data_IF_801839790432
#
_entry.id   IF_801839790432
#
_cell.length_a   1.000
_cell.length_b   1.000
_cell.length_c   1.000
_cell.angle_alpha   90.00
_cell.angle_beta   90.00
_cell.angle_gamma   90.00
#
_symmetry.space_group_name_H-M   'P 1'
#
loop_
_entity.id
_entity.type
_entity.pdbx_description
1 polymer ?
#
# COMPACT_ATOMS: atom_id res chain seq x y z
N UNK A 1 -19.23 -24.52 31.33
CA UNK A 1 -19.84 -23.09 30.80
C UNK A 1 -18.29 -22.56 31.14
N UNK A 2 -18.34 -21.68 29.65
CA UNK A 2 -17.31 -20.65 29.59
C UNK A 2 -16.85 -20.36 28.06
N UNK A 3 -18.52 -19.87 27.27
CA UNK A 3 -18.26 -20.15 25.82
C UNK A 3 -17.12 -18.43 25.25
N UNK A 4 -16.23 -19.16 24.78
CA UNK A 4 -15.37 -18.69 23.65
C UNK A 4 -16.09 -17.75 22.78
N UNK A 5 -16.45 -16.77 22.99
CA UNK A 5 -16.66 -15.81 22.15
C UNK A 5 -15.87 -15.17 20.80
N UNK A 6 -15.59 -16.30 20.16
CA UNK A 6 -14.38 -15.29 19.20
C UNK A 6 -15.70 -14.65 18.18
N UNK A 7 -15.27 -13.26 18.57
CA UNK A 7 -15.46 -12.18 17.84
C UNK A 7 -14.78 -12.28 16.57
N UNK A 8 -15.07 -12.53 15.23
CA UNK A 8 -14.71 -12.49 14.40
C UNK A 8 -14.38 -11.07 14.25
N UNK A 9 -13.77 -10.32 14.35
CA UNK A 9 -13.07 -8.97 13.97
C UNK A 9 -12.54 -9.60 12.38
N UNK A 10 -13.83 -9.14 11.49
CA UNK A 10 -12.89 -9.60 10.04
C UNK A 10 -11.66 -8.54 10.11
N UNK A 11 -11.18 -9.61 9.77
CA UNK A 11 -8.99 -9.19 9.41
C UNK A 11 -9.58 -8.13 8.38
N UNK A 12 -9.26 -6.44 8.79
CA UNK A 12 -9.07 -5.50 7.39
C UNK A 12 -7.28 -6.19 7.06
N UNK A 13 -7.63 -7.39 6.71
CA UNK A 13 -6.17 -7.55 5.49
C UNK A 13 -6.29 -6.51 4.42
N UNK A 14 -5.30 -5.64 4.93
CA UNK A 14 -4.47 -5.17 3.71
C UNK A 14 -5.86 -5.04 2.00
N UNK A 15 -6.34 -3.59 2.28
CA UNK A 15 -6.72 -2.93 1.54
C UNK A 15 -5.75 -1.92 0.99
N UNK A 16 -4.63 -2.04 1.44
CA UNK A 16 -3.11 -1.74 0.32
C UNK A 16 -3.68 -2.33 -0.84
N UNK A 17 -3.99 -1.28 -1.92
CA UNK A 17 -4.37 -1.58 -2.76
C UNK A 17 -2.85 -1.94 -3.47
N UNK A 18 -2.41 -2.66 -3.91
CA UNK A 18 -0.69 -3.14 -4.44
C UNK A 18 -0.43 -2.71 -5.79
N UNK A 19 -1.81 -2.24 -6.22
CA UNK A 19 -1.90 -1.29 -7.96
C UNK A 19 -1.91 0.53 -7.21
N UNK A 20 -0.29 0.90 -7.20
CA UNK A 20 -0.23 2.31 -7.06
C UNK A 20 -0.75 3.25 -5.75
N UNK A 21 -0.24 2.50 -5.11
CA UNK A 21 0.83 3.61 -3.94
C UNK A 21 1.55 4.31 -4.20
N UNK A 22 1.53 6.10 -4.47
CA UNK A 22 2.56 6.73 -4.23
C UNK A 22 3.28 6.50 -3.33
N UNK A 23 4.95 6.50 -3.54
CA UNK A 23 6.08 6.21 -2.79
C UNK A 23 5.81 7.41 -1.74
N UNK A 24 4.57 7.91 -1.01
CA UNK A 24 4.49 8.67 0.01
C UNK A 24 3.71 7.92 1.15
N UNK A 25 3.92 8.65 2.34
CA UNK A 25 3.25 8.76 3.70
C UNK A 25 2.78 9.92 4.32
N UNK A 26 1.90 10.08 5.30
CA UNK A 26 1.65 11.35 5.71
C UNK A 26 3.20 11.42 7.05
N UNK A 27 3.97 12.17 7.18
CA UNK A 27 4.86 13.01 8.07
C UNK A 27 4.39 14.46 8.51
N UNK A 28 5.05 14.69 9.75
CA UNK A 28 4.86 15.92 10.25
C UNK A 28 6.18 16.81 9.63
N UNK A 29 6.04 18.35 9.44
CA UNK A 29 6.56 19.23 8.62
C UNK A 29 7.72 19.10 9.64
N UNK A 30 7.22 19.89 11.37
CA UNK A 30 8.62 19.89 12.09
C UNK A 30 8.93 18.58 12.95
N UNK A 31 8.73 17.29 12.21
CA UNK A 31 9.21 15.91 12.63
C UNK A 31 10.85 16.54 13.41
N UNK A 32 11.66 17.75 12.53
CA UNK A 32 13.56 17.23 13.00
C UNK A 32 13.39 18.05 14.02
N UNK A 33 12.17 18.92 15.32
CA UNK A 33 12.42 19.32 16.06
C UNK A 33 11.76 18.69 17.39
N UNK A 34 11.23 17.94 17.04
CA UNK A 34 10.45 17.12 18.03
C UNK A 34 11.44 16.85 19.20
N UNK A 35 11.27 16.50 20.61
CA UNK A 35 12.25 16.48 21.64
C UNK A 35 12.97 15.58 21.31
N UNK A 36 12.60 13.75 20.96
CA UNK A 36 13.24 12.49 21.30
C UNK A 36 14.13 12.57 19.80
N UNK A 37 13.28 13.46 18.43
CA UNK A 37 13.94 12.89 17.68
C UNK A 37 14.99 14.42 17.36
N UNK A 38 15.48 15.33 18.08
CA UNK A 38 16.38 16.41 18.53
C UNK A 38 16.91 16.15 19.12
N UNK A 39 17.24 14.86 20.52
CA UNK A 39 17.98 14.17 21.26
C UNK A 39 18.62 13.05 20.20
N UNK A 40 18.21 12.68 19.56
CA UNK A 40 18.62 11.60 18.71
C UNK A 40 19.83 12.40 17.55
N UNK A 41 19.52 13.80 17.08
CA UNK A 41 20.20 13.94 16.68
C UNK A 41 21.22 14.60 16.78
N UNK A 42 21.21 15.35 18.06
CA UNK A 42 21.84 15.82 19.25
C UNK A 42 23.52 14.73 19.36
N UNK A 43 23.00 13.33 19.55
CA UNK A 43 23.83 12.30 19.68
C UNK A 43 24.93 11.53 18.47
N UNK A 44 23.67 11.57 17.43
CA UNK A 44 23.84 10.21 15.95
C UNK A 44 23.69 11.24 15.08
N UNK A 45 24.00 12.63 14.77
CA UNK A 45 23.96 13.35 13.79
C UNK A 45 22.89 13.04 12.50
N UNK A 46 22.73 13.72 11.33
CA UNK A 46 21.98 13.61 10.71
C UNK A 46 21.89 11.78 10.29
N UNK A 47 23.09 11.03 10.09
CA UNK A 47 23.06 10.06 10.13
C UNK A 47 21.90 8.70 10.98
N UNK A 48 21.96 9.50 12.18
CA UNK A 48 20.84 8.80 13.10
C UNK A 48 19.47 8.96 12.63
N UNK A 49 19.34 10.38 12.22
CA UNK A 49 18.00 10.92 11.38
C UNK A 49 17.52 10.22 10.07
N UNK A 50 18.95 9.73 9.35
CA UNK A 50 18.65 9.17 8.14
C UNK A 50 17.90 7.61 8.16
N UNK A 51 18.59 7.16 9.04
CA UNK A 51 18.51 5.44 9.70
C UNK A 51 16.97 5.81 10.38
N UNK A 52 17.01 6.30 10.97
CA UNK A 52 15.09 7.05 12.05
C UNK A 52 14.36 6.59 10.85
N UNK A 53 14.44 7.54 9.82
CA UNK A 53 13.43 8.14 8.33
C UNK A 53 13.42 6.58 7.73
N UNK A 54 14.55 5.98 7.31
CA UNK A 54 14.68 4.88 6.54
C UNK A 54 13.89 3.48 7.23
N UNK A 55 14.00 3.39 8.51
CA UNK A 55 12.98 2.45 9.78
C UNK A 55 11.76 2.54 9.58
N UNK A 56 11.57 3.86 9.48
CA UNK A 56 10.12 3.94 8.80
C UNK A 56 9.63 4.07 8.04
N UNK A 57 9.90 3.95 6.59
CA UNK A 57 9.63 3.55 5.58
C UNK A 57 9.78 2.05 4.96
N UNK A 58 10.55 1.25 6.01
CA UNK A 58 10.64 -0.28 6.30
C UNK A 58 9.31 -0.49 6.63
N UNK A 59 9.29 0.09 7.91
CA UNK A 59 7.61 -0.27 9.28
C UNK A 59 6.35 -0.17 8.00
N UNK A 60 6.70 1.17 7.43
CA UNK A 60 5.50 1.34 6.52
C UNK A 60 5.17 0.63 5.26
N UNK A 61 5.93 0.31 4.62
CA UNK A 61 5.67 -1.30 4.02
C UNK A 61 5.24 -2.79 4.51
N UNK A 62 6.19 -2.75 5.90
CA UNK A 62 5.28 -4.08 6.80
C UNK A 62 3.88 -4.32 6.96
N UNK A 63 3.45 -5.62 7.54
CA UNK A 63 2.19 -5.56 8.14
C UNK A 63 1.96 -4.76 9.40
N UNK A 64 1.13 -4.18 9.17
CA UNK A 64 0.70 -3.47 10.73
C UNK A 64 1.26 -2.62 10.95
N UNK A 65 2.13 -1.82 10.26
CA UNK A 65 3.62 -1.20 10.31
C UNK A 65 3.97 -1.28 11.39
N UNK A 66 4.37 -2.59 11.91
CA UNK A 66 5.26 -3.40 12.36
C UNK A 66 6.61 -3.75 12.05
N UNK A 67 8.24 -3.91 12.66
CA UNK A 67 9.13 -4.65 12.20
C UNK A 67 8.89 -5.96 13.40
N UNK A 68 9.43 -7.24 12.35
CA UNK A 68 9.82 -8.43 13.03
C UNK A 68 11.13 -8.57 12.50
N UNK A 69 11.94 -7.47 12.95
CA UNK A 69 13.28 -7.91 12.16
C UNK A 69 14.32 -7.94 13.07
N UNK A 70 15.81 -8.39 12.97
CA UNK A 70 16.98 -7.83 13.90
C UNK A 70 17.42 -6.98 13.42
N UNK A 71 17.96 -6.45 14.20
CA UNK A 71 19.09 -4.77 14.05
C UNK A 71 20.19 -5.36 12.54
N UNK A 72 20.44 -6.56 12.46
CA UNK A 72 21.54 -6.85 11.29
C UNK A 72 20.78 -7.04 10.33
N UNK A 73 19.81 -7.50 10.39
CA UNK A 73 18.85 -7.87 8.77
C UNK A 73 18.49 -6.49 8.86
N UNK A 74 18.08 -5.62 9.38
CA UNK A 74 17.60 -3.97 9.00
C UNK A 74 19.03 -2.89 8.40
N UNK A 75 20.13 -3.46 8.99
CA UNK A 75 21.40 -2.85 8.78
C UNK A 75 21.93 -3.58 7.64
N UNK A 76 21.37 -4.65 7.27
CA UNK A 76 22.10 -5.04 5.87
C UNK A 76 21.10 -4.52 4.82
N UNK A 77 19.30 -4.47 5.17
CA UNK A 77 18.68 -3.65 4.30
C UNK A 77 19.19 -2.00 3.88
N UNK A 78 19.14 -1.31 5.27
CA UNK A 78 19.64 -0.46 4.76
C UNK A 78 21.06 0.20 4.37
N UNK A 79 21.86 -0.97 4.10
CA UNK A 79 22.89 -1.32 3.88
C UNK A 79 24.35 -0.17 4.37
N UNK A 80 24.24 -0.28 5.87
CA UNK A 80 24.98 0.47 6.97
C UNK A 80 26.40 -1.22 7.08
N UNK A 81 27.29 -0.27 7.58
CA UNK A 81 28.37 -1.00 8.17
C UNK A 81 28.32 -2.05 8.78
N UNK A 82 27.52 -2.18 9.73
CA UNK A 82 26.87 -2.44 11.07
C UNK A 82 25.52 -2.27 11.49
N UNK A 83 25.44 -2.80 12.60
CA UNK A 83 24.06 -3.04 13.28
C UNK A 83 24.13 -1.97 14.35
N UNK A 84 25.12 -1.37 14.98
CA UNK A 84 25.44 -0.35 15.88
C UNK A 84 24.03 0.99 16.08
N UNK A 85 24.39 1.29 14.34
CA UNK A 85 23.38 2.87 14.69
C UNK A 85 21.88 2.34 14.77
N UNK A 86 21.52 1.10 14.14
CA UNK A 86 20.21 0.49 14.00
C UNK A 86 20.05 0.65 15.85
N UNK A 87 21.21 -0.51 16.33
CA UNK A 87 20.34 -0.54 18.00
C UNK A 87 20.06 0.60 18.42
N UNK A 88 21.22 1.76 18.20
CA UNK A 88 21.08 2.69 19.39
C UNK A 88 19.59 3.68 18.66
N UNK A 89 19.33 3.70 17.05
CA UNK A 89 18.01 4.56 16.92
C UNK A 89 17.23 3.92 17.55
N UNK A 90 16.78 2.57 17.50
CA UNK A 90 15.94 2.17 18.07
C UNK A 90 15.46 2.05 19.66
N UNK A 91 16.92 1.89 20.47
CA UNK A 91 16.86 1.72 21.79
C UNK A 91 16.66 2.93 22.38
N UNK A 92 17.88 3.96 22.23
CA UNK A 92 18.32 5.35 22.88
C UNK A 92 17.70 5.76 23.76
N UNK A 93 16.56 6.59 22.58
CA UNK A 93 15.41 7.72 22.53
C UNK A 93 14.33 7.65 22.32
N UNK A 94 13.64 6.51 23.29
CA UNK A 94 12.61 6.09 22.90
C UNK A 94 11.37 6.71 21.45
N UNK A 95 11.92 6.28 20.72
CA UNK A 95 11.20 6.53 19.09
C UNK A 95 10.53 5.42 18.95
N UNK A 96 10.52 4.11 19.35
CA UNK A 96 10.64 2.80 19.06
C UNK A 96 9.74 2.37 20.41
N UNK A 97 9.25 1.21 20.40
CA UNK A 97 8.62 0.38 21.71
C UNK A 97 8.81 -1.01 20.69
N UNK A 98 9.01 -2.19 21.84
CA UNK A 98 8.76 -3.52 21.45
C UNK A 98 6.95 -3.80 22.54
N UNK A 99 6.93 -4.78 21.40
CA UNK A 99 5.26 -5.60 21.63
C UNK A 99 6.03 -6.90 21.54
N UNK A 100 5.83 -7.73 23.36
CA UNK A 100 6.05 -9.32 23.05
C UNK A 100 7.59 -9.39 23.01
N UNK A 101 9.08 -8.65 23.58
CA UNK A 101 9.94 -8.34 23.27
C UNK A 101 10.81 -8.41 22.22
N UNK A 102 10.06 -8.35 20.93
CA UNK A 102 11.03 -8.73 19.69
C UNK A 102 10.11 -7.97 18.54
N UNK A 103 8.43 -7.65 18.44
CA UNK A 103 8.42 -6.83 17.52
C UNK A 103 8.58 -5.80 17.70
N UNK A 104 9.37 -4.74 17.03
CA UNK A 104 9.53 -3.40 16.86
C UNK A 104 8.23 -2.78 16.65
N UNK A 105 7.47 -1.47 17.24
CA UNK A 105 6.34 -0.98 16.72
C UNK A 105 7.03 0.98 17.20
N UNK A 106 6.30 1.82 16.10
CA UNK A 106 5.86 3.15 16.73
C UNK A 106 4.38 3.90 16.64
N UNK A 107 4.68 4.21 17.97
CA UNK A 107 3.16 4.61 18.05
C UNK A 107 2.79 6.01 17.35
N UNK A 108 3.84 6.88 16.94
CA UNK A 108 3.98 8.05 16.12
C UNK A 108 3.21 7.37 14.91
N UNK A 109 3.99 6.30 13.89
CA UNK A 109 3.92 5.79 12.80
C UNK A 109 2.70 5.12 12.24
N UNK A 110 2.06 4.22 13.59
CA UNK A 110 0.68 4.01 13.72
C UNK A 110 -0.32 4.62 13.87
N UNK A 111 -0.37 6.16 14.54
CA UNK A 111 -1.54 6.67 14.51
C UNK A 111 -1.91 7.50 13.40
N UNK A 112 -0.08 7.77 12.40
CA UNK A 112 -0.53 8.56 11.66
C UNK A 112 -0.96 7.54 9.99
N UNK A 113 -0.75 6.53 10.20
CA UNK A 113 -1.08 5.84 8.57
C UNK A 113 -2.82 4.95 9.08
N UNK A 114 -3.49 4.86 10.67
CA UNK A 114 -4.23 4.82 10.93
C UNK A 114 -5.57 6.02 10.53
N UNK A 115 -4.82 7.17 10.21
CA UNK A 115 -5.89 8.35 9.61
C UNK A 115 -5.56 8.49 8.48
N UNK A 116 -4.66 7.80 7.59
CA UNK A 116 -4.49 7.74 6.47
C UNK A 116 -5.30 6.72 5.78
N UNK A 117 -5.51 5.54 6.42
CA UNK A 117 -5.91 4.76 5.76
C UNK A 117 -7.79 4.56 5.86
N UNK A 118 -8.01 5.13 7.32
CA UNK A 118 -9.07 5.75 7.10
C UNK A 118 -9.50 6.81 5.94
N UNK A 119 -8.99 7.63 5.55
CA UNK A 119 -9.19 8.59 4.30
C UNK A 119 -9.31 7.82 2.64
N UNK A 120 -8.22 6.96 2.69
CA UNK A 120 -8.63 5.71 1.52
C UNK A 120 -9.69 5.30 1.83
N UNK A 121 -9.65 4.80 2.71
CA UNK A 121 -11.45 3.57 2.84
C UNK A 121 -12.56 4.99 2.44
N UNK A 122 -12.55 5.58 3.36
CA UNK A 122 -13.58 6.61 2.85
C UNK A 122 -14.02 7.18 1.61
N UNK A 123 -12.79 7.45 0.69
CA UNK A 123 -12.53 7.64 -0.11
C UNK A 123 -13.35 6.60 -1.38
N UNK A 124 -12.85 5.36 -1.32
CA UNK A 124 -13.24 4.14 -1.68
C UNK A 124 -14.86 3.86 -1.26
N UNK A 125 -15.56 4.08 -0.57
CA UNK A 125 -16.83 3.78 -0.16
C UNK A 125 -17.67 5.05 -0.88
N UNK A 126 -16.89 6.36 -0.94
CA UNK A 126 -17.87 7.31 -1.75
C UNK A 126 -17.59 7.25 -2.88
N UNK A 127 -16.75 6.22 -3.35
CA UNK A 127 -16.25 5.71 -5.09
C UNK A 127 -17.69 4.49 -5.37
N UNK A 128 -17.75 3.64 -4.23
CA UNK A 128 -18.74 2.77 -4.01
C UNK A 128 -20.32 2.94 -4.48
N UNK A 129 -20.23 4.09 -3.66
CA UNK A 129 -21.60 4.54 -3.58
C UNK A 129 -22.12 5.74 -4.61
N UNK A 130 -20.91 6.37 -5.30
CA UNK A 130 -21.45 6.64 -6.80
C UNK A 130 -21.70 6.00 -7.68
N UNK A 131 -20.97 4.55 -7.71
CA UNK A 131 -21.06 3.48 -9.09
C UNK A 131 -22.54 3.14 -8.86
N UNK A 132 -22.61 2.93 -7.49
CA UNK A 132 -24.25 2.19 -7.31
C UNK A 132 -25.08 3.04 -8.14
N UNK A 133 -25.02 4.13 -7.86
CA UNK A 133 -26.16 5.54 -8.12
C UNK A 133 -26.35 5.06 -9.94
N UNK A 134 -24.72 5.29 -10.11
CA UNK A 134 -24.87 5.52 -11.53
C UNK A 134 -25.24 4.08 -12.76
N UNK A 135 -24.64 2.98 -12.52
CA UNK A 135 -24.62 1.68 -12.62
C UNK A 135 -25.81 1.01 -12.50
N UNK A 136 -26.50 1.56 -11.05
CA UNK A 136 -27.19 0.42 -10.49
C UNK A 136 -28.64 1.05 -10.20
N UNK A 137 -28.84 2.18 -10.30
CA UNK A 137 -30.06 3.05 -9.89
C UNK A 137 -30.57 3.38 -8.48
N UNK A 138 -29.65 2.57 -7.47
CA UNK A 138 -29.89 2.93 -6.22
C UNK A 138 -30.20 4.83 -5.73
N UNK A 139 -31.21 5.42 -5.02
CA UNK A 139 -31.01 6.62 -4.69
C UNK A 139 -29.82 7.21 -3.28
N UNK A 140 -29.53 8.20 -3.72
CA UNK A 140 -28.35 8.68 -2.48
C UNK A 140 -28.55 8.66 -1.51
N UNK A 141 -30.02 8.87 -1.01
CA UNK A 141 -30.44 9.21 0.51
C UNK A 141 -30.42 7.84 0.75
N UNK A 142 -30.77 6.68 0.06
CA UNK A 142 -30.98 5.44 0.68
C UNK A 142 -29.80 5.10 1.11
N UNK A 143 -28.24 5.24 0.38
CA UNK A 143 -26.93 4.82 0.46
C UNK A 143 -26.37 5.51 1.79
N UNK A 144 -26.86 6.69 2.28
CA UNK A 144 -26.23 7.05 3.34
C UNK A 144 -27.04 7.16 4.87
N UNK A 145 -27.69 5.69 4.53
CA UNK A 145 -28.47 4.99 6.10
C UNK A 145 -27.68 3.72 6.44
N UNK A 146 -27.11 3.55 5.09
CA UNK A 146 -26.25 2.00 5.28
C UNK A 146 -24.93 2.74 5.81
N UNK A 147 -24.52 1.78 6.79
CA UNK A 147 -23.02 2.02 7.43
C UNK A 147 -22.22 1.55 6.12
N UNK A 148 -20.71 1.99 6.36
CA UNK A 148 -19.45 1.51 5.38
C UNK A 148 -19.17 0.02 5.23
N UNK A 149 -19.57 -0.75 6.08
CA UNK A 149 -19.69 -2.21 5.63
C UNK A 149 -20.51 -2.41 4.79
N UNK A 150 -21.75 -2.44 5.18
CA UNK A 150 -22.75 -2.74 4.53
C UNK A 150 -23.25 -1.84 2.93
N UNK A 151 -22.21 -1.16 2.37
CA UNK A 151 -21.88 -0.37 1.44
C UNK A 151 -21.20 -1.16 0.50
N UNK A 152 -20.15 -2.07 1.11
CA UNK A 152 -19.10 -2.76 0.93
C UNK A 152 -19.63 -3.84 0.27
N UNK A 153 -20.07 -4.36 1.14
CA UNK A 153 -20.87 -5.81 0.30
C UNK A 153 -22.36 -5.71 -0.73
N UNK A 154 -22.41 -4.45 -0.33
CA UNK A 154 -23.93 -4.17 -1.37
C UNK A 154 -23.38 -4.10 -2.67
N UNK A 155 -22.01 -3.13 -2.65
CA UNK A 155 -21.47 -3.21 -4.14
C UNK A 155 -20.98 -4.20 -4.37
N UNK A 156 -20.21 -5.26 -3.61
CA UNK A 156 -19.59 -6.83 -3.95
C UNK A 156 -20.52 -7.31 -4.50
N UNK A 157 -21.77 -7.58 -3.89
CA UNK A 157 -22.90 -8.22 -4.46
C UNK A 157 -23.28 -8.35 -5.77
N UNK A 158 -23.69 -6.61 -6.19
CA UNK A 158 -24.02 -5.85 -7.33
C UNK A 158 -23.05 -6.00 -8.49
N UNK A 159 -21.81 -6.20 -8.32
CA UNK A 159 -20.82 -6.45 -9.37
C UNK A 159 -19.80 -7.60 -9.30
N UNK A 160 -20.47 -8.47 -8.70
CA UNK A 160 -19.85 -9.91 -8.17
C UNK A 160 -20.33 -10.24 -9.96
N UNK A 161 -21.35 -10.23 -10.40
CA UNK A 161 -21.29 -11.06 -11.55
C UNK A 161 -21.10 -10.13 -12.99
N UNK A 162 -20.08 -9.05 -12.83
CA UNK A 162 -19.63 -8.36 -13.82
C UNK A 162 -18.06 -8.82 -13.87
N UNK A 163 -17.48 -9.81 -13.30
CA UNK A 163 -15.90 -10.62 -13.26
C UNK A 163 -16.57 -11.60 -13.91
N UNK A 164 -16.89 -11.79 -15.19
CA UNK A 164 -16.26 -12.84 -16.36
C UNK A 164 -17.08 -12.79 -17.53
N UNK A 165 -16.81 -11.60 -18.47
CA UNK A 165 -16.79 -12.20 -19.72
C UNK A 165 -15.74 -11.99 -20.17
N UNK A 166 -14.45 -12.54 -20.13
CA UNK A 166 -13.28 -12.35 -21.14
C UNK A 166 -13.97 -12.10 -22.58
N UNK A 167 -13.45 -11.14 -23.17
CA UNK A 167 -13.68 -10.68 -24.63
C UNK A 167 -13.59 -12.12 -25.62
N UNK A 168 -14.43 -12.58 -26.26
CA UNK A 168 -13.96 -14.24 -27.17
C UNK A 168 -13.17 -13.47 -27.64
N UNK A 169 -12.57 -13.58 -27.36
CA UNK A 169 -11.09 -14.01 -28.64
C UNK A 169 -11.26 -15.37 -28.68
N UNK A 170 -11.19 -15.59 -30.26
CA UNK A 170 -11.18 -16.61 -31.06
C UNK A 170 -10.20 -17.31 -30.95
N UNK A 171 -9.86 -18.44 -30.13
CA UNK A 171 -9.05 -19.71 -29.53
C UNK A 171 -8.20 -19.86 -30.85
N UNK A 172 -8.43 -19.83 -32.30
CA UNK A 172 -8.06 -20.01 -33.84
C UNK A 172 -7.65 -18.60 -33.64
N UNK A 173 -7.65 -17.62 -33.82
CA UNK A 173 -6.67 -16.09 -34.08
C UNK A 173 -5.48 -16.09 -32.88
N UNK A 174 -5.36 -16.73 -31.67
CA UNK A 174 -4.35 -17.00 -31.05
C UNK A 174 -3.78 -17.81 -30.88
N UNK A 175 -3.91 -19.15 -31.39
CA UNK A 175 -3.30 -20.14 -32.21
C UNK A 175 -2.17 -19.52 -33.69
N UNK A 176 -3.11 -18.90 -34.37
CA UNK A 176 -2.63 -18.44 -35.75
C UNK A 176 -1.38 -17.33 -35.10
N UNK A 177 -1.66 -16.51 -33.94
CA UNK A 177 -0.66 -15.78 -33.88
C UNK A 177 1.09 -16.53 -33.09
N UNK A 178 0.72 -17.34 -32.45
CA UNK A 178 2.10 -18.38 -31.78
C UNK A 178 2.29 -19.24 -32.80
N UNK A 179 1.82 -19.48 -33.77
CA UNK A 179 2.46 -20.42 -35.26
C UNK A 179 2.65 -19.44 -36.17
N UNK A 180 3.28 -18.69 -35.95
CA UNK A 180 3.90 -17.23 -36.70
C UNK A 180 5.23 -16.94 -36.28
N UNK A 181 5.35 -17.03 -34.29
CA UNK A 181 6.69 -15.99 -34.40
C UNK A 181 7.75 -17.22 -34.44
N UNK A 182 7.53 -18.41 -34.95
CA UNK A 182 8.83 -19.19 -34.69
C UNK A 182 9.39 -19.05 -36.27
N UNK A 183 9.81 -18.39 -36.97
CA UNK A 183 10.86 -18.24 -38.35
C UNK A 183 11.76 -17.19 -37.65
N UNK A 184 12.83 -17.39 -37.97
CA UNK A 184 13.87 -16.50 -37.15
C UNK A 184 14.39 -15.21 -38.31
N UNK A 185 14.62 -14.22 -37.81
CA UNK A 185 15.60 -13.14 -37.92
C UNK A 185 15.60 -12.25 -39.59
N UNK A 186 15.48 -11.09 -39.85
CA UNK A 186 15.73 -10.17 -40.46
C UNK A 186 15.30 -8.70 -40.11
N UNK A 187 16.45 -7.72 -39.80
CA UNK A 187 16.43 -6.49 -39.89
C UNK A 187 15.62 -5.61 -41.04
N UNK A 188 14.63 -4.90 -40.51
CA UNK A 188 14.19 -3.74 -42.00
C UNK A 188 13.10 -2.69 -41.51
N UNK A 189 13.85 -1.29 -41.64
CA UNK A 189 13.75 -0.07 -41.02
C UNK A 189 12.46 0.87 -41.59
N UNK A 190 11.42 -0.47 -41.40
CA UNK A 190 9.98 0.60 -41.78
C UNK A 190 8.94 1.58 -40.90
N UNK A 191 9.55 1.44 -39.53
CA UNK A 191 8.62 1.85 -38.62
C UNK A 191 8.73 3.24 -38.13
N UNK A 192 9.83 3.88 -38.96
CA UNK A 192 10.04 5.84 -38.67
C UNK A 192 8.92 6.32 -39.40
N UNK A 193 8.29 5.67 -40.42
CA UNK A 193 7.55 6.36 -41.13
C UNK A 193 6.02 7.08 -41.17
N UNK A 194 5.93 5.71 -40.10
CA UNK A 194 4.27 5.58 -39.84
C UNK A 194 3.44 6.72 -38.65
N UNK A 195 4.33 7.37 -37.98
CA UNK A 195 4.23 8.17 -36.68
C UNK A 195 3.65 9.43 -37.44
N UNK A 196 3.79 9.75 -38.59
CA UNK A 196 3.21 11.48 -39.48
C UNK A 196 1.89 11.37 -40.08
N UNK A 197 1.08 10.20 -39.52
CA UNK A 197 -0.08 10.14 -40.41
C UNK A 197 -1.57 10.13 -39.09
N UNK A 198 -1.61 10.65 -38.01
CA UNK A 198 -2.06 10.58 -37.17
C UNK A 198 -2.43 12.24 -36.73
N UNK A 199 -2.77 13.04 -37.57
CA UNK A 199 -3.40 14.32 -36.81
C UNK A 199 -4.51 14.53 -37.82
N UNK A 200 -5.74 14.21 -37.18
CA UNK A 200 -6.96 14.68 -37.44
C UNK A 200 -8.06 15.05 -36.02
N UNK A 201 -8.34 16.57 -35.86
CA UNK A 201 -9.13 17.40 -36.55
C UNK A 201 -10.38 17.07 -35.64
#
# INVERSE_FOLDING_TARGET
MCEYNVTYTYKFNTMKNQKKDAYWFPHYSNTRNEPLIAAMRMKLGVEGYGVYIMILEMMRDADEYKLNSTYEVIAYTLHLPNHDLVRKVIEDFGLFEFENDTIIICKRLAKLMSGYDQTIINSQISGYRSALVRYRGYEKNELRKYSNAEIIKIYTEEFSEDALEEPNFDKDFIKSLKDSSNKESIIDDSISQKRKKIKIK
#
